data_IF_525181381309
#
_entry.id   IF_525181381309
#
_cell.length_a   1.000
_cell.length_b   1.000
_cell.length_c   1.000
_cell.angle_alpha   90.00
_cell.angle_beta   90.00
_cell.angle_gamma   90.00
#
_symmetry.space_group_name_H-M   'P 1'
#
loop_
_entity.id
_entity.type
_entity.pdbx_description
1 polymer ?
#
# COMPACT_ATOMS: atom_id res chain seq x y z
N UNK A 1 15.67 -6.02 11.02
CA UNK A 1 14.29 -5.74 9.82
C UNK A 1 13.17 -6.33 10.49
N UNK A 2 12.30 -5.68 10.27
CA UNK A 2 10.88 -5.29 11.15
C UNK A 2 10.05 -7.01 10.02
N UNK A 3 9.31 -7.63 11.10
CA UNK A 3 8.63 -8.25 10.39
C UNK A 3 7.19 -8.37 9.78
N UNK A 4 6.78 -8.38 8.76
CA UNK A 4 5.58 -8.17 8.08
C UNK A 4 4.67 -9.19 8.49
N UNK A 5 3.33 -8.17 8.86
CA UNK A 5 2.44 -8.72 8.87
C UNK A 5 1.29 -9.63 7.83
N UNK A 6 1.51 -9.66 6.76
CA UNK A 6 1.01 -9.60 5.48
C UNK A 6 1.39 -8.66 4.75
N UNK A 7 0.44 -8.88 3.14
CA UNK A 7 0.42 -8.40 1.80
C UNK A 7 -0.74 -7.72 1.89
N UNK A 8 -1.08 -6.97 1.30
CA UNK A 8 -2.49 -6.04 0.94
C UNK A 8 -1.85 -5.51 -0.72
N UNK A 9 -3.19 -5.96 -1.48
CA UNK A 9 -3.29 -5.39 -2.99
C UNK A 9 -4.29 -4.08 -3.01
N UNK A 10 -3.82 -3.08 -3.21
CA UNK A 10 -4.54 -1.46 -3.42
C UNK A 10 -4.57 -1.28 -5.03
N UNK A 11 -5.86 -0.98 -5.33
CA UNK A 11 -6.15 -0.69 -6.93
C UNK A 11 -6.93 0.96 -6.96
N UNK A 12 -5.24 1.62 -7.38
CA UNK A 12 -5.77 3.03 -7.31
C UNK A 12 -4.71 3.62 -6.82
N UNK A 13 -3.52 4.28 -7.47
CA UNK A 13 -2.66 4.89 -6.74
C UNK A 13 -3.05 7.04 -6.96
N UNK A 14 -4.13 6.71 -6.91
CA UNK A 14 -4.58 8.10 -6.25
C UNK A 14 -4.25 8.97 -4.86
N UNK A 15 -4.86 9.93 -4.31
CA UNK A 15 -4.29 10.45 -2.89
C UNK A 15 -4.69 9.49 -1.67
N UNK A 16 -6.30 8.51 -2.02
CA UNK A 16 -6.13 7.58 -1.07
C UNK A 16 -5.64 6.43 -1.00
N UNK A 17 -5.36 5.99 -1.94
CA UNK A 17 -4.73 4.52 -2.50
C UNK A 17 -3.13 4.71 -1.95
N UNK A 18 -2.54 6.00 -2.34
CA UNK A 18 -1.31 6.17 -1.63
C UNK A 18 -1.12 6.35 0.03
N UNK A 19 -2.13 7.25 0.62
CA UNK A 19 -3.12 7.03 2.27
C UNK A 19 -2.46 6.01 2.37
N UNK A 20 -3.52 5.16 1.80
CA UNK A 20 -3.82 3.81 2.26
C UNK A 20 -2.74 2.77 2.38
N UNK A 21 -1.80 2.77 1.36
CA UNK A 21 -0.49 2.13 1.30
C UNK A 21 0.52 2.36 2.29
N UNK A 22 0.49 3.88 2.99
CA UNK A 22 1.54 4.26 4.06
C UNK A 22 0.64 4.10 5.43
N UNK A 23 -0.57 4.13 5.26
CA UNK A 23 -0.73 3.71 6.68
C UNK A 23 -0.82 2.45 7.19
N UNK A 24 -0.85 1.43 5.95
CA UNK A 24 -0.53 -0.14 6.17
C UNK A 24 1.10 -0.15 6.64
N UNK A 25 1.93 0.40 5.58
CA UNK A 25 3.39 0.54 6.31
C UNK A 25 3.40 0.81 7.63
N UNK A 26 3.19 2.19 8.10
CA UNK A 26 3.50 2.69 8.91
C UNK A 26 2.75 2.37 10.80
N UNK A 27 1.47 1.70 10.85
CA UNK A 27 0.74 0.98 11.38
C UNK A 27 0.32 -0.27 11.32
N UNK A 28 0.23 -0.88 10.42
CA UNK A 28 -0.47 -1.89 10.61
C UNK A 28 1.33 -3.13 10.26
N UNK A 29 2.15 -2.87 9.60
CA UNK A 29 3.12 -3.45 8.98
C UNK A 29 2.67 -4.71 8.01
N UNK A 30 2.03 -4.31 7.49
CA UNK A 30 1.23 -4.74 6.05
C UNK A 30 2.46 -4.29 4.82
N UNK A 31 2.69 -4.78 3.98
CA UNK A 31 3.32 -4.89 2.52
C UNK A 31 2.49 -4.53 1.68
N UNK A 32 1.71 -3.10 1.35
CA UNK A 32 1.10 -2.97 0.07
C UNK A 32 1.70 -3.15 -1.24
N UNK A 33 1.11 -3.74 -2.36
CA UNK A 33 1.40 -3.41 -3.70
C UNK A 33 0.17 -2.30 -4.24
N UNK A 34 0.47 -1.53 -4.20
CA UNK A 34 -0.44 -0.51 -5.17
C UNK A 34 -0.32 -0.81 -6.99
N UNK A 35 -1.21 -1.02 -7.65
CA UNK A 35 -1.35 -1.20 -9.22
C UNK A 35 -2.41 0.04 -9.48
N UNK A 36 -2.08 1.16 -10.20
CA UNK A 36 -2.51 1.70 -11.27
C UNK A 36 -2.92 1.79 -12.69
N UNK A 37 -4.03 2.13 -13.37
CA UNK A 37 -3.88 1.36 -14.56
C UNK A 37 -3.20 2.08 -15.45
N UNK A 38 -3.10 3.87 -14.92
CA UNK A 38 -2.59 4.58 -15.41
C UNK A 38 -0.92 4.70 -15.83
N UNK A 39 -0.09 4.68 -17.12
CA UNK A 39 1.06 5.29 -16.84
C UNK A 39 1.91 6.24 -16.41
N UNK A 40 1.24 7.44 -16.53
CA UNK A 40 1.94 8.73 -16.56
C UNK A 40 2.82 8.94 -15.35
#
# INVERSE_FOLDING_TARGET
MKELRGTAVIIGAGPAGLTAALELLRRAKVKPIVLEKSGY
#
